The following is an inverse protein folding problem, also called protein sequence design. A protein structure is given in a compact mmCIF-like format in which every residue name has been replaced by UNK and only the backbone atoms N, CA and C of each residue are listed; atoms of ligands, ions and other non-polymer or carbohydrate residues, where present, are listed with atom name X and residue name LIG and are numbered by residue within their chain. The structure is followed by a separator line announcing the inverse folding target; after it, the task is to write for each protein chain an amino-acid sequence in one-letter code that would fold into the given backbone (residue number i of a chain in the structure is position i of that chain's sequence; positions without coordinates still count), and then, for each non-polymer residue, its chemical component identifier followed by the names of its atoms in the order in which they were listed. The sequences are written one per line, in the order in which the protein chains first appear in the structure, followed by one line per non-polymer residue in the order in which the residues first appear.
data_IF_375143592548
#
_entry.id   IF_375143592548
#
_cell.length_a   1.000
_cell.length_b   1.000
_cell.length_c   1.000
_cell.angle_alpha   90.00
_cell.angle_beta   90.00
_cell.angle_gamma   90.00
#
_symmetry.space_group_name_H-M   'P 1'
#
loop_
_entity.id
_entity.type
_entity.pdbx_description
1 polymer ?
#
# COMPACT_ATOMS: atom_id res chain seq x y z
N UNK A 1 13.78 1.87 -4.38
CA UNK A 1 12.66 2.16 -4.74
C UNK A 1 11.39 2.71 -4.86
N UNK A 2 10.87 3.79 -3.57
CA UNK A 2 10.16 4.63 -3.93
C UNK A 2 11.23 6.04 -4.26
N UNK A 3 12.09 6.05 -3.84
CA UNK A 3 12.85 7.56 -5.00
C UNK A 3 13.54 7.50 -5.94
N UNK A 4 13.92 6.43 -5.93
CA UNK A 4 14.22 6.00 -7.74
C UNK A 4 13.50 5.03 -8.47
N UNK A 5 12.25 5.29 -8.87
CA UNK A 5 11.51 4.07 -9.44
C UNK A 5 12.56 3.68 -10.85
N UNK A 6 13.18 4.47 -11.08
CA UNK A 6 14.05 4.06 -12.76
C UNK A 6 15.33 2.65 -12.14
N UNK A 7 15.66 2.84 -11.36
CA UNK A 7 16.42 1.82 -10.89
C UNK A 7 16.36 0.76 -10.49
N UNK A 8 14.50 0.57 -10.04
CA UNK A 8 14.59 -0.84 -9.70
C UNK A 8 13.14 -1.19 -10.10
N UNK A 9 13.60 -1.56 -11.41
CA UNK A 9 12.28 -2.16 -12.45
C UNK A 9 12.07 -3.66 -12.08
N UNK A 10 11.17 -4.36 -12.50
CA UNK A 10 10.34 -5.40 -12.49
C UNK A 10 10.23 -6.12 -13.50
N UNK A 11 11.18 -6.38 -14.64
CA UNK A 11 10.87 -7.20 -15.81
C UNK A 11 9.80 -8.34 -15.95
N UNK A 12 9.77 -9.28 -14.80
CA UNK A 12 9.20 -10.30 -14.57
C UNK A 12 7.82 -9.95 -14.62
N UNK A 13 7.50 -8.54 -14.62
CA UNK A 13 5.81 -7.85 -13.97
C UNK A 13 5.51 -7.07 -15.16
N UNK A 14 6.76 -6.93 -16.21
CA UNK A 14 5.99 -6.31 -17.25
C UNK A 14 4.72 -5.94 -17.78
N UNK A 15 4.06 -4.84 -18.08
CA UNK A 15 2.49 -4.51 -18.25
C UNK A 15 1.65 -5.64 -17.60
N UNK A 16 1.97 -6.07 -16.73
CA UNK A 16 1.07 -6.73 -15.48
C UNK A 16 0.26 -5.29 -14.52
N UNK A 17 -1.23 -6.31 -14.02
CA UNK A 17 -1.44 -5.59 -12.67
C UNK A 17 -1.26 -6.87 -11.55
N UNK A 18 -0.92 -5.92 -10.63
CA UNK A 18 0.07 -6.89 -9.80
C UNK A 18 -0.98 -6.40 -8.18
N UNK A 19 -1.00 -7.59 -7.35
CA UNK A 19 -0.85 -7.25 -6.23
C UNK A 19 0.20 -6.72 -5.18
N UNK A 20 0.36 -5.55 -4.40
CA UNK A 20 1.35 -5.28 -3.39
C UNK A 20 1.09 -5.11 -2.20
N UNK A 21 1.43 -5.54 -1.28
CA UNK A 21 1.55 -5.71 0.02
C UNK A 21 2.86 -4.84 0.76
N UNK A 22 2.12 -3.54 1.28
CA UNK A 22 3.15 -2.49 1.43
C UNK A 22 3.18 -2.56 3.21
N UNK A 23 4.00 -3.34 4.35
CA UNK A 23 4.28 -3.56 5.53
C UNK A 23 5.74 -1.96 5.90
N UNK A 24 5.34 -1.88 7.19
CA UNK A 24 5.99 -0.98 7.90
C UNK A 24 5.98 -1.59 8.87
N UNK A 25 7.51 -1.57 9.17
CA UNK A 25 7.78 -2.49 10.92
C UNK A 25 8.50 -1.99 11.50
N UNK A 26 8.83 -1.90 12.64
CA UNK A 26 9.21 -1.19 13.68
C UNK A 26 10.86 -2.06 13.98
N UNK A 27 11.84 -1.50 13.98
CA UNK A 27 13.25 -2.13 14.52
C UNK A 27 13.64 -2.07 15.86
N UNK A 28 13.87 -2.54 16.63
CA UNK A 28 14.98 -2.26 17.73
C UNK A 28 16.49 -2.99 17.81
N UNK A 29 17.18 -2.29 17.84
CA UNK A 29 18.65 -2.66 17.18
C UNK A 29 18.64 -3.45 16.03
N UNK A 30 18.52 -2.84 14.84
CA UNK A 30 18.29 -3.68 13.49
C UNK A 30 17.45 -4.96 13.64
N UNK A 31 17.02 -5.40 14.59
CA UNK A 31 15.88 -6.67 14.83
C UNK A 31 14.43 -5.79 14.54
N UNK A 32 13.97 -6.51 13.28
CA UNK A 32 12.40 -6.19 13.49
C UNK A 32 11.41 -7.14 14.82
N UNK A 33 10.81 -6.47 15.00
CA UNK A 33 10.10 -6.59 16.36
C UNK A 33 8.66 -6.46 15.69
N UNK A 34 7.60 -5.65 15.66
CA UNK A 34 6.57 -5.72 15.46
C UNK A 34 6.44 -5.29 13.85
N UNK A 35 4.97 -5.61 13.44
CA UNK A 35 4.67 -4.78 12.00
C UNK A 35 3.43 -3.38 12.52
N UNK A 36 3.79 -2.34 12.40
CA UNK A 36 3.11 -1.17 12.61
C UNK A 36 2.13 -0.83 11.88
N UNK A 37 1.83 -0.55 10.50
CA UNK A 37 1.15 -0.59 9.21
C UNK A 37 1.62 -1.49 8.19
N UNK A 38 -0.08 -1.52 7.30
CA UNK A 38 0.06 -2.44 6.84
C UNK A 38 -0.86 -1.98 5.55
N UNK A 39 -0.54 -2.02 4.06
CA UNK A 39 -1.78 -1.45 2.99
C UNK A 39 -1.61 -2.53 2.11
N UNK A 40 -2.88 -2.69 1.52
CA UNK A 40 -2.48 -3.99 0.44
C UNK A 40 -3.41 -3.09 -1.04
N UNK A 41 -2.37 -2.75 -1.95
CA UNK A 41 -2.93 -2.08 -3.28
C UNK A 41 -2.82 -3.28 -4.55
N UNK A 42 -3.75 -2.61 -5.40
CA UNK A 42 -3.11 -3.62 -6.77
C UNK A 42 -2.98 -2.08 -7.78
N UNK A 43 -1.57 -2.56 -8.49
CA UNK A 43 -0.76 -1.39 -9.24
C UNK A 43 -1.11 -1.97 -10.74
N UNK A 44 -0.81 -1.58 -11.51
CA UNK A 44 -0.40 -1.77 -13.06
C UNK A 44 1.48 -1.15 -12.98
N UNK A 45 1.90 -2.21 -13.73
CA UNK A 45 3.28 -1.99 -14.19
C UNK A 45 3.35 -1.31 -15.58
N UNK A 46 3.91 -1.04 -15.92
CA UNK A 46 4.42 -0.52 -17.47
C UNK A 46 5.23 -1.32 -18.18
N UNK A 47 4.98 -1.04 -19.57
CA UNK A 47 6.14 -2.20 -20.41
C UNK A 47 7.27 -2.79 -20.07
N UNK A 48 8.03 -1.86 -19.21
CA UNK A 48 9.05 -1.86 -18.96
C UNK A 48 9.47 -2.54 -17.04
N UNK A 49 8.41 -3.09 -16.86
CA UNK A 49 7.87 -3.29 -15.32
C UNK A 49 8.65 -1.93 -14.41
N UNK A 50 8.38 -0.88 -14.81
CA UNK A 50 8.26 0.27 -14.01
C UNK A 50 7.09 0.42 -13.43
N UNK A 51 7.05 1.00 -11.97
CA UNK A 51 5.78 0.91 -10.90
C UNK A 51 5.82 2.55 -11.32
N UNK A 52 4.26 2.88 -11.54
CA UNK A 52 4.07 3.81 -11.54
C UNK A 52 4.23 4.53 -9.84
N UNK A 53 4.80 5.36 -9.67
CA UNK A 53 5.31 6.19 -8.33
C UNK A 53 4.87 7.59 -7.68
N UNK A 54 4.47 8.25 -9.49
CA UNK A 54 3.26 8.97 -9.16
C UNK A 54 1.85 8.96 -8.46
N UNK A 55 1.27 7.68 -9.03
CA UNK A 55 0.14 7.03 -8.41
C UNK A 55 0.38 6.19 -7.65
N UNK A 56 1.33 5.80 -6.49
CA UNK A 56 1.11 5.33 -5.55
C UNK A 56 1.57 6.38 -4.42
N UNK A 57 2.27 7.22 -4.99
CA UNK A 57 2.08 8.68 -4.01
C UNK A 57 1.23 9.82 -3.90
N UNK A 58 0.40 9.73 -4.57
CA UNK A 58 -0.99 10.19 -4.75
C UNK A 58 -1.85 9.36 -3.97
N UNK A 59 -2.08 8.24 -4.04
CA UNK A 59 -2.42 7.28 -3.26
C UNK A 59 -2.52 7.27 -1.85
N UNK A 60 -0.89 7.62 -1.11
CA UNK A 60 -0.58 7.73 0.05
C UNK A 60 -1.04 8.90 0.43
N UNK A 61 -0.80 9.95 -0.43
CA UNK A 61 -1.65 11.35 0.13
C UNK A 61 -3.45 11.41 0.53
N UNK A 62 -3.93 10.90 -0.46
CA UNK A 62 -5.39 10.58 -0.74
C UNK A 62 -5.71 9.45 0.81
N UNK A 63 -4.65 8.36 0.94
CA UNK A 63 -5.34 8.08 2.16
C UNK A 63 -4.93 8.46 3.75
N UNK A 64 -3.92 9.38 3.63
CA UNK A 64 -3.67 10.37 4.70
C UNK A 64 -4.92 10.82 4.52
N UNK A 65 -5.21 11.84 4.18
CA UNK A 65 -6.33 12.93 3.58
C UNK A 65 -7.44 12.27 4.64
N UNK A 66 -7.97 10.85 3.72
CA UNK A 66 -9.25 10.13 4.05
C UNK A 66 -9.05 9.93 5.52
N UNK A 67 -8.10 9.49 6.32
CA UNK A 67 -8.20 9.31 7.58
C UNK A 67 -8.36 10.16 8.40
N UNK A 68 -7.37 11.31 8.21
CA UNK A 68 -7.98 12.91 9.01
C UNK A 68 -9.39 13.65 8.35
N UNK A 69 -9.71 13.26 7.25
CA UNK A 69 -11.20 13.63 6.81
C UNK A 69 -12.09 12.61 7.46
N UNK A 70 -12.12 11.70 8.05
CA UNK A 70 -12.97 10.62 8.82
C UNK A 70 -13.01 10.87 9.92
N UNK A 71 -11.79 11.45 10.60
CA UNK A 71 -12.01 12.14 12.27
C UNK A 71 -12.21 13.22 11.98
N UNK A 72 -12.76 13.92 11.09
CA UNK A 72 -13.76 15.19 11.25
C UNK A 72 -14.87 14.83 10.74
N UNK A 73 -15.99 13.62 11.25
CA UNK A 73 -16.63 13.15 11.41
C UNK A 73 -17.77 13.90 12.29
N UNK A 74 -17.32 13.53 13.42
CA UNK A 74 -17.80 13.79 15.07
C UNK A 74 -18.61 14.71 14.97
N UNK A 75 -17.96 16.09 13.99
CA UNK A 75 -18.98 17.02 14.15
C UNK A 75 -19.60 17.66 12.88
N UNK A 76 -20.81 17.33 12.83
CA UNK A 76 -21.28 18.42 11.80
C UNK A 76 -22.70 17.54 11.28
N UNK A 77 -23.89 17.72 12.19
CA UNK A 77 -25.27 17.00 11.63
C UNK A 77 -25.73 18.44 10.49
N UNK A 78 -25.40 17.84 9.28
CA UNK A 78 -25.90 18.88 8.32
C UNK A 78 -25.87 18.59 7.14
N UNK A 79 -26.28 18.16 6.07
CA UNK A 79 -26.63 17.94 4.23
C UNK A 79 -25.27 17.38 3.84
N UNK A 80 -24.40 16.40 4.12
CA UNK A 80 -22.73 16.77 4.04
C UNK A 80 -23.11 15.76 2.00
N UNK A 81 -23.09 16.95 0.99
CA UNK A 81 -22.41 16.66 -0.26
C UNK A 81 -20.90 16.41 0.09
N UNK A 82 -20.11 14.63 0.11
CA UNK A 82 -19.22 14.43 0.39
C UNK A 82 -18.41 14.19 -1.00
N UNK A 83 -17.73 15.19 -1.46
CA UNK A 83 -16.56 15.02 -2.14
C UNK A 83 -16.41 13.38 -2.20
N UNK A 84 -16.41 12.24 -2.88
CA UNK A 84 -16.07 10.86 -2.61
C UNK A 84 -15.21 10.65 -3.82
N UNK A 85 -14.26 11.48 -4.34
CA UNK A 85 -13.21 11.18 -5.39
C UNK A 85 -12.17 10.19 -4.86
N UNK A 86 -11.73 10.93 -3.85
CA UNK A 86 -10.30 10.04 -3.02
C UNK A 86 -11.05 8.94 -2.84
N UNK A 87 -12.05 8.46 -1.87
CA UNK A 87 -12.14 7.33 -1.54
C UNK A 87 -12.92 6.36 -2.91
N UNK A 88 -13.12 6.59 -4.04
CA UNK A 88 -13.14 5.87 -5.50
C UNK A 88 -12.18 5.05 -5.87
N UNK A 89 -10.80 6.62 -5.74
CA UNK A 89 -9.57 5.92 -6.30
C UNK A 89 -8.89 5.02 -5.17
N UNK A 90 -8.86 4.83 -4.17
CA UNK A 90 -8.51 4.45 -2.68
C UNK A 90 -9.26 2.47 -2.96
N UNK A 91 -10.72 2.47 -3.14
CA UNK A 91 -11.15 1.51 -3.44
C UNK A 91 -10.95 0.48 -4.50
N UNK A 92 -11.09 1.25 -6.01
CA UNK A 92 -10.93 0.32 -7.15
C UNK A 92 -9.20 -0.15 -7.64
N UNK A 93 -8.54 0.21 -6.15
CA UNK A 93 -6.72 -1.01 -6.24
C UNK A 93 -6.85 -1.14 -4.75
N UNK A 94 -7.81 -1.35 -4.19
CA UNK A 94 -7.57 -2.04 -3.10
C UNK A 94 -7.43 -3.49 -2.94
N UNK A 95 -7.32 -4.34 -2.42
CA UNK A 95 -7.17 -5.78 -2.40
C UNK A 95 -7.89 -6.30 -1.01
N UNK A 96 -8.46 -6.76 -0.52
CA UNK A 96 -8.14 -7.59 0.81
C UNK A 96 -7.87 -9.21 0.78
N UNK A 97 -6.61 -9.33 1.32
CA UNK A 97 -6.31 -10.78 1.43
C UNK A 97 -6.78 -11.09 2.19
N UNK A 98 -6.11 -12.94 2.24
CA UNK A 98 -7.15 -13.24 3.72
C UNK A 98 -6.31 -13.41 4.12
N UNK A 99 -6.79 -13.75 5.71
CA UNK A 99 -6.30 -13.28 6.89
C UNK A 99 -5.16 -14.69 6.88
N UNK A 100 -5.00 -15.91 6.84
CA UNK A 100 -3.79 -16.95 5.74
C UNK A 100 -2.51 -15.93 5.69
N UNK A 101 -3.23 -15.04 4.57
CA UNK A 101 -1.71 -14.82 3.65
C UNK A 101 -1.83 -13.10 4.06
N UNK A 102 -2.59 -12.77 5.12
CA UNK A 102 -1.95 -11.43 6.17
C UNK A 102 -0.84 -11.84 7.11
N UNK A 103 -1.15 -12.98 7.50
CA UNK A 103 -0.07 -13.54 8.83
C UNK A 103 1.49 -13.99 7.77
N UNK A 104 0.80 -14.78 7.13
CA UNK A 104 2.35 -15.53 6.34
C UNK A 104 2.93 -14.00 6.12
N UNK A 105 2.75 -12.62 5.60
CA UNK A 105 3.40 -11.54 4.89
C UNK A 105 4.07 -10.88 6.15
N UNK A 106 3.30 -10.78 7.55
CA UNK A 106 3.60 -10.74 8.52
C UNK A 106 4.96 -11.01 9.17
N UNK A 107 4.73 -12.58 9.37
CA UNK A 107 5.51 -13.41 10.09
C UNK A 107 6.70 -13.08 9.07
N UNK A 108 6.47 -13.25 7.39
CA UNK A 108 8.00 -13.13 6.54
C UNK A 108 8.62 -11.96 7.03
N UNK A 109 7.51 -10.45 6.94
CA UNK A 109 8.77 -9.07 7.22
C UNK A 109 9.33 -9.44 8.70
N UNK A 110 8.97 -9.66 9.69
CA UNK A 110 9.46 -10.17 10.85
C UNK A 110 10.36 -10.96 10.82
N UNK A 111 11.13 -11.57 9.79
CA UNK A 111 12.15 -12.75 8.97
C UNK A 111 11.74 -14.10 9.85
N UNK A 112 10.85 -14.39 10.43
CA UNK A 112 9.91 -15.66 10.51
C UNK A 112 9.93 -16.91 9.67
N UNK A 113 10.02 -16.30 8.52
CA UNK A 113 9.92 -16.95 7.40
C UNK A 113 10.67 -16.42 6.33
N UNK A 114 11.14 -17.67 5.16
CA UNK A 114 12.12 -17.07 3.95
C UNK A 114 10.96 -16.21 3.22
N UNK A 115 11.80 -15.12 2.36
CA UNK A 115 11.40 -14.32 1.22
C UNK A 115 11.86 -14.55 0.20
N UNK A 116 11.41 -15.70 -0.92
CA UNK A 116 12.47 -15.20 -2.30
C UNK A 116 12.49 -14.01 -2.34
N UNK A 117 13.36 -13.37 -3.05
CA UNK A 117 13.91 -11.92 -3.67
C UNK A 117 13.32 -12.15 -5.37
N UNK A 118 12.87 -11.38 -5.85
CA UNK A 118 12.37 -11.32 -7.48
C UNK A 118 13.44 -10.41 -8.28
#
# INVERSE_FOLDING_TARGET
MLGHPDSHRLPAFAGQRVRIANLTIELANRIPTRVVHQDFMIVTLDANGALDVGQIMERASSRGEAILSGNARNDARGTKVVDATARFKVQGGQWAPSPTLVRALSETALGLRPCPRI
#
